data_IF_892930435064
#
_entry.id   IF_892930435064
#
_cell.length_a   1.000
_cell.length_b   1.000
_cell.length_c   1.000
_cell.angle_alpha   90.00
_cell.angle_beta   90.00
_cell.angle_gamma   90.00
#
_symmetry.space_group_name_H-M   'P 1'
#
loop_
_entity.id
_entity.type
_entity.pdbx_description
1 polymer ?
#
# COMPACT_ATOMS: atom_id res chain seq x y z
N UNK A 1 8.14 25.90 -64.38
CA UNK A 1 7.01 26.45 -63.46
C UNK A 1 6.03 25.66 -62.65
N UNK A 2 6.25 26.20 -61.35
CA UNK A 2 5.86 25.70 -59.86
C UNK A 2 4.44 24.53 -60.12
N UNK A 3 4.27 23.72 -59.82
CA UNK A 3 4.25 23.94 -58.19
C UNK A 3 4.76 22.71 -57.26
N UNK A 4 5.65 22.81 -55.87
CA UNK A 4 5.30 22.48 -54.83
C UNK A 4 4.13 22.19 -54.06
N UNK A 5 3.53 20.86 -53.61
CA UNK A 5 2.67 20.98 -52.66
C UNK A 5 2.73 19.65 -52.02
N UNK A 6 3.62 19.74 -51.01
CA UNK A 6 3.45 18.39 -50.05
C UNK A 6 2.49 18.47 -49.17
N UNK A 7 1.45 17.14 -49.20
CA UNK A 7 0.61 17.28 -48.41
C UNK A 7 0.64 16.58 -47.13
N UNK A 8 0.85 17.68 -46.34
CA UNK A 8 1.11 16.61 -44.61
C UNK A 8 -0.07 16.19 -44.16
N UNK A 9 -0.50 15.78 -44.27
CA UNK A 9 -1.86 14.76 -43.65
C UNK A 9 -1.41 14.60 -42.26
N UNK A 10 -2.00 15.67 -41.47
CA UNK A 10 -1.69 15.57 -39.71
C UNK A 10 -1.97 14.34 -39.36
N UNK A 11 -1.10 13.43 -38.93
CA UNK A 11 -1.46 12.44 -38.29
C UNK A 11 -2.20 12.36 -36.78
N UNK A 12 -3.42 12.22 -36.49
CA UNK A 12 -4.30 11.71 -35.86
C UNK A 12 -3.51 10.28 -35.43
N UNK A 13 -2.51 10.72 -33.74
CA UNK A 13 -2.44 9.06 -32.94
C UNK A 13 -3.50 8.61 -32.80
N UNK A 14 -3.60 7.35 -33.24
CA UNK A 14 -5.07 6.45 -32.79
C UNK A 14 -4.90 6.45 -31.11
N UNK A 15 -6.13 6.67 -30.16
CA UNK A 15 -6.23 6.55 -28.93
C UNK A 15 -5.97 5.60 -28.24
N UNK A 16 -5.79 4.36 -28.87
CA UNK A 16 -4.86 3.07 -28.58
C UNK A 16 -3.19 3.11 -28.11
N UNK A 17 -2.99 3.78 -29.24
CA UNK A 17 -1.36 4.08 -29.00
C UNK A 17 -1.18 4.96 -28.11
N UNK A 18 -2.00 5.83 -27.49
CA UNK A 18 -1.87 6.88 -26.39
C UNK A 18 -2.01 6.67 -24.77
N UNK A 19 -3.13 5.57 -25.07
CA UNK A 19 -3.28 5.08 -23.92
C UNK A 19 -2.39 3.60 -23.21
N UNK A 20 -1.43 3.08 -24.66
CA UNK A 20 -0.89 2.06 -24.50
C UNK A 20 0.48 2.95 -23.34
N UNK A 21 0.44 4.24 -23.92
CA UNK A 21 2.01 4.77 -23.65
C UNK A 21 1.81 5.45 -22.03
N UNK A 22 0.35 6.06 -22.10
CA UNK A 22 -0.29 6.17 -20.37
C UNK A 22 -0.15 5.18 -19.29
N UNK A 23 -0.41 4.12 -20.16
CA UNK A 23 -0.21 3.10 -19.32
C UNK A 23 1.03 2.45 -18.56
N UNK A 24 1.95 2.55 -19.87
CA UNK A 24 3.29 2.14 -19.80
C UNK A 24 4.15 3.38 -18.91
N UNK A 25 3.89 4.59 -18.68
CA UNK A 25 4.42 5.82 -17.75
C UNK A 25 3.73 5.77 -16.49
N UNK A 26 2.66 5.19 -16.43
CA UNK A 26 1.74 5.00 -14.99
C UNK A 26 2.24 3.64 -14.30
N UNK A 27 2.74 2.74 -15.02
CA UNK A 27 3.20 1.21 -14.59
C UNK A 27 4.62 1.45 -14.16
N UNK A 28 5.28 2.26 -14.82
CA UNK A 28 6.90 2.64 -14.22
C UNK A 28 6.91 3.94 -13.15
N UNK A 29 5.56 4.85 -13.19
CA UNK A 29 5.67 5.29 -11.71
C UNK A 29 5.32 4.47 -10.97
N UNK A 30 4.77 3.48 -10.70
CA UNK A 30 3.98 2.31 -9.75
C UNK A 30 5.43 1.40 -9.38
N UNK A 31 6.06 1.10 -9.96
CA UNK A 31 7.27 0.16 -9.95
C UNK A 31 8.46 0.90 -9.27
N UNK A 32 8.48 2.49 -10.26
CA UNK A 32 9.59 2.91 -9.25
C UNK A 32 9.18 3.27 -7.09
N UNK A 33 7.81 3.42 -6.78
CA UNK A 33 7.12 3.39 -5.41
C UNK A 33 8.16 1.97 -4.92
N UNK A 34 7.11 0.85 -5.57
CA UNK A 34 7.51 -0.18 -5.47
C UNK A 34 8.79 -0.56 -4.56
N UNK A 35 10.09 -0.38 -5.41
CA UNK A 35 10.45 -0.77 -5.62
C UNK A 35 11.53 0.24 -4.32
N UNK A 36 11.14 1.58 -3.78
CA UNK A 36 11.10 1.77 -2.76
C UNK A 36 10.25 1.13 -1.56
N UNK A 37 9.68 1.02 -1.58
CA UNK A 37 9.32 0.15 -0.99
C UNK A 37 9.99 -1.30 0.22
N UNK A 38 10.10 -1.93 -1.32
CA UNK A 38 10.69 -3.08 -1.10
C UNK A 38 12.75 -2.81 -0.41
N UNK A 39 13.11 -1.67 -1.20
CA UNK A 39 14.42 -1.42 -0.66
C UNK A 39 14.50 -1.02 1.04
N UNK A 40 13.49 -0.36 1.21
CA UNK A 40 12.91 -0.57 2.61
C UNK A 40 12.65 -1.06 3.43
N UNK A 41 12.08 -2.50 3.22
CA UNK A 41 11.47 -3.86 3.93
C UNK A 41 11.32 -4.64 3.78
N UNK A 42 12.60 -5.22 2.66
CA UNK A 42 13.01 -6.55 2.54
C UNK A 42 12.53 -7.11 0.85
N UNK A 43 13.54 -7.98 0.38
CA UNK A 43 13.35 -8.43 -0.91
C UNK A 43 12.53 -9.60 -0.70
N UNK A 44 11.89 -9.86 0.25
CA UNK A 44 10.87 -10.81 0.62
C UNK A 44 9.47 -10.31 0.91
N UNK A 45 8.91 -9.28 0.18
CA UNK A 45 7.87 -8.33 -0.24
C UNK A 45 6.93 -9.03 -1.16
N UNK A 46 6.31 -9.52 -0.56
CA UNK A 46 4.71 -9.86 -1.68
C UNK A 46 3.47 -8.91 -1.04
N UNK A 47 2.61 -9.11 -2.44
CA UNK A 47 1.47 -8.58 -2.24
C UNK A 47 0.16 -9.23 -2.90
N UNK A 48 -1.07 -8.73 -2.93
CA UNK A 48 -2.21 -9.31 -3.62
C UNK A 48 -3.17 -7.47 -4.23
N UNK A 49 -3.68 -8.40 -5.29
CA UNK A 49 -3.77 -7.32 -5.99
C UNK A 49 -5.12 -7.83 -5.80
N UNK A 50 -6.60 -6.28 -5.38
CA UNK A 50 -8.05 -6.44 -5.20
C UNK A 50 -8.29 -5.62 -6.86
N UNK A 51 -9.79 -6.19 -7.15
CA UNK A 51 -10.54 -5.41 -7.44
C UNK A 51 -11.78 -4.26 -6.60
N UNK A 52 -11.60 -3.16 -6.65
CA UNK A 52 -11.98 -1.75 -5.98
C UNK A 52 -13.49 -1.14 -6.82
N UNK A 53 -13.74 -2.09 -7.91
CA UNK A 53 -14.84 -1.26 -8.32
C UNK A 53 -14.57 -0.22 -9.21
N UNK A 54 -15.44 0.73 -9.41
CA UNK A 54 -15.11 2.07 -10.59
C UNK A 54 -14.07 2.73 -9.88
N UNK A 55 -13.04 2.61 -9.02
CA UNK A 55 -11.35 2.92 -8.40
C UNK A 55 -10.70 2.10 -9.20
N UNK A 56 -11.14 1.07 -9.98
CA UNK A 56 -9.95 0.23 -10.23
C UNK A 56 -9.28 -0.50 -9.78
N UNK A 57 -8.34 -1.21 -8.86
CA UNK A 57 -7.61 -2.01 -8.39
C UNK A 57 -6.93 -1.79 -7.59
N UNK A 58 -6.29 -1.83 -6.48
CA UNK A 58 -5.53 -1.98 -5.12
C UNK A 58 -4.56 -3.49 -4.78
N UNK A 59 -3.37 -2.73 -4.75
CA UNK A 59 -2.03 -3.64 -4.42
C UNK A 59 -1.80 -3.79 -2.70
N UNK A 60 -2.12 -4.51 -1.88
CA UNK A 60 -1.84 -4.50 -0.81
C UNK A 60 0.04 -5.08 -0.73
N UNK A 61 0.52 -4.42 0.06
CA UNK A 61 2.08 -5.05 0.31
C UNK A 61 2.37 -5.46 1.66
N UNK A 62 2.54 -6.78 1.85
CA UNK A 62 3.64 -6.84 2.53
C UNK A 62 5.04 -7.04 3.09
N UNK A 63 5.91 -6.09 3.26
CA UNK A 63 7.38 -6.18 3.70
C UNK A 63 7.96 -7.44 4.30
N UNK A 64 8.95 -8.15 4.26
CA UNK A 64 9.69 -9.31 4.88
C UNK A 64 9.77 -8.43 6.18
N UNK A 65 9.55 -7.45 6.91
CA UNK A 65 9.91 -6.81 8.20
C UNK A 65 8.17 -6.78 8.93
N UNK A 66 7.28 -6.96 8.12
CA UNK A 66 5.61 -7.23 8.10
C UNK A 66 5.17 -6.17 7.94
N UNK A 67 5.58 -4.91 7.39
CA UNK A 67 5.34 -3.45 7.16
C UNK A 67 4.24 -3.23 5.82
N UNK A 68 3.21 -2.98 6.03
CA UNK A 68 1.77 -2.43 5.34
C UNK A 68 2.14 -1.42 4.68
N UNK A 69 2.06 -1.78 3.12
CA UNK A 69 1.63 -0.64 2.04
C UNK A 69 1.08 -1.04 1.20
N UNK A 70 0.28 0.22 0.07
CA UNK A 70 -0.71 -0.07 -0.52
C UNK A 70 -0.28 0.78 -2.04
N UNK A 71 -0.94 0.36 -2.46
CA UNK A 71 -0.85 1.17 -4.65
C UNK A 71 -2.26 0.94 -5.12
N UNK A 72 -2.94 1.90 -5.71
CA UNK A 72 -3.84 1.94 -6.02
C UNK A 72 -3.26 2.28 -8.06
N UNK A 73 -4.22 1.57 -8.90
CA UNK A 73 -4.03 2.41 -10.17
C UNK A 73 -5.61 2.28 -10.93
N UNK A 74 -5.94 2.61 -12.16
CA UNK A 74 -7.00 2.27 -13.04
C UNK A 74 -7.10 0.81 -13.48
N UNK A 75 -5.91 0.18 -13.80
CA UNK A 75 -5.89 -1.31 -14.48
C UNK A 75 -4.99 -2.33 -13.44
N UNK A 76 -5.31 -3.16 -13.47
CA UNK A 76 -4.83 -4.60 -13.25
C UNK A 76 -3.33 -4.68 -13.44
N UNK A 77 -3.10 -4.27 -14.75
CA UNK A 77 -1.96 -4.31 -15.38
C UNK A 77 -0.84 -3.58 -15.00
N UNK A 78 -1.45 -2.93 -14.63
CA UNK A 78 -0.07 -1.40 -14.19
C UNK A 78 -0.04 -2.12 -12.96
N UNK A 79 -0.84 -2.32 -12.20
CA UNK A 79 -0.41 -3.39 -10.59
C UNK A 79 0.75 -4.26 -10.99
N UNK A 80 0.06 -5.44 -12.17
CA UNK A 80 0.82 -6.79 -12.28
C UNK A 80 2.05 -6.08 -12.70
N UNK A 81 2.12 -5.53 -13.70
CA UNK A 81 3.53 -5.01 -14.20
C UNK A 81 4.75 -4.36 -13.65
N UNK A 82 4.17 -3.76 -12.57
CA UNK A 82 4.74 -2.79 -11.73
C UNK A 82 5.29 -3.62 -10.73
N UNK A 83 4.02 -4.43 -10.13
CA UNK A 83 4.99 -5.73 -9.09
C UNK A 83 6.60 -6.59 -9.43
N UNK A 84 5.93 -7.04 -10.66
CA UNK A 84 7.22 -7.52 -11.59
C UNK A 84 8.43 -6.77 -11.71
N UNK A 85 8.22 -5.88 -12.36
CA UNK A 85 9.56 -4.96 -12.63
C UNK A 85 10.22 -4.30 -10.86
N UNK A 86 9.33 -4.74 -10.04
CA UNK A 86 9.94 -4.06 -8.54
C UNK A 86 10.44 -5.62 -7.93
N UNK A 87 10.06 -6.50 -8.47
CA UNK A 87 10.48 -7.64 -7.36
C UNK A 87 9.62 -8.46 -6.56
N UNK A 88 8.34 -7.78 -6.76
CA UNK A 88 7.24 -7.99 -5.50
C UNK A 88 6.35 -9.58 -5.94
N UNK A 89 6.57 -10.31 -5.09
CA UNK A 89 5.56 -11.43 -5.49
C UNK A 89 4.11 -11.61 -5.12
N UNK A 90 3.44 -12.09 -6.21
CA UNK A 90 1.94 -11.58 -5.95
C UNK A 90 1.59 -12.94 -5.71
N UNK A 91 0.90 -12.45 -4.95
CA UNK A 91 -0.15 -13.74 -4.00
C UNK A 91 -1.84 -13.35 -4.65
N UNK A 92 -2.69 -14.74 -5.47
CA UNK A 92 -3.81 -14.42 -5.74
C UNK A 92 -5.14 -14.09 -4.65
N UNK A 93 -4.59 -14.39 -3.51
CA UNK A 93 -5.80 -13.92 -2.14
C UNK A 93 -4.68 -13.42 -1.23
N UNK A 94 -5.26 -12.66 -0.30
CA UNK A 94 -4.53 -12.36 1.10
C UNK A 94 -5.20 -12.97 2.09
N UNK A 95 -4.86 -14.04 1.97
CA UNK A 95 -4.48 -15.29 3.16
C UNK A 95 -4.40 -15.16 4.17
N UNK A 96 -4.37 -16.04 5.47
CA UNK A 96 -3.92 -16.17 6.51
C UNK A 96 -2.48 -15.88 6.53
N UNK A 97 -1.46 -16.68 6.07
CA UNK A 97 0.22 -16.66 6.20
C UNK A 97 0.52 -15.10 5.68
N UNK A 98 0.10 -14.30 4.91
CA UNK A 98 0.45 -13.33 3.92
C UNK A 98 -0.17 -12.41 5.43
N UNK A 99 -1.39 -12.58 5.94
CA UNK A 99 -1.98 -11.64 7.01
C UNK A 99 -1.22 -11.89 8.16
N UNK A 100 -0.26 -12.77 9.06
CA UNK A 100 0.00 -13.25 9.88
C UNK A 100 1.34 -12.98 9.72
N UNK A 101 1.97 -12.26 8.74
CA UNK A 101 2.97 -11.83 8.72
C UNK A 101 2.75 -10.18 8.52
N UNK A 102 1.73 -9.73 8.45
CA UNK A 102 1.63 -8.14 9.04
C UNK A 102 1.75 -7.96 10.32
N UNK A 103 2.99 -6.48 10.03
CA UNK A 103 2.84 -6.59 12.27
C UNK A 103 2.33 -5.16 12.35
N UNK A 104 1.29 -5.65 13.38
CA UNK A 104 0.62 -4.58 14.00
C UNK A 104 0.86 -4.91 15.39
N UNK A 105 2.22 -4.07 15.76
CA UNK A 105 2.29 -3.91 16.70
C UNK A 105 1.85 -2.49 17.82
N UNK A 106 2.17 -2.74 18.99
CA UNK A 106 1.41 -1.37 20.04
C UNK A 106 1.87 -0.17 18.96
N UNK A 107 2.98 0.29 18.65
CA UNK A 107 3.41 1.23 18.15
C UNK A 107 3.03 1.50 16.53
N UNK A 108 2.43 0.47 15.82
CA UNK A 108 1.53 0.77 14.85
C UNK A 108 -0.04 0.91 14.82
N UNK A 109 -0.42 0.14 16.17
CA UNK A 109 -1.84 0.80 16.45
C UNK A 109 -1.93 1.86 17.02
N UNK A 110 -1.20 2.48 17.92
CA UNK A 110 -1.60 4.05 18.27
C UNK A 110 -1.19 5.27 17.32
N UNK A 111 -0.76 4.69 15.95
CA UNK A 111 -0.48 5.34 14.69
C UNK A 111 -1.78 5.90 14.45
N UNK A 112 -2.19 4.40 14.56
CA UNK A 112 -3.94 3.85 13.70
C UNK A 112 -4.85 4.51 14.72
N UNK A 113 -4.83 4.25 15.45
CA UNK A 113 -5.65 4.47 16.98
C UNK A 113 -6.20 6.10 17.09
N UNK A 114 -5.37 6.95 16.11
CA UNK A 114 -5.73 8.39 16.15
C UNK A 114 -5.92 9.16 17.59
N UNK A 115 -5.08 9.45 18.56
CA UNK A 115 -5.01 9.83 19.82
C UNK A 115 -6.62 9.62 20.44
N UNK A 116 -7.31 8.08 20.61
CA UNK A 116 -8.18 8.11 21.28
C UNK A 116 -8.22 6.97 22.33
N UNK A 117 -7.26 6.70 23.26
CA UNK A 117 -7.21 5.93 24.58
C UNK A 117 -7.47 7.08 25.60
N UNK A 118 -7.96 7.07 26.06
CA UNK A 118 -8.57 8.28 27.23
C UNK A 118 -7.67 7.14 28.15
N UNK A 119 -6.87 7.89 29.18
CA UNK A 119 -6.04 6.47 30.02
C UNK A 119 -7.17 5.86 31.09
N UNK A 120 -7.08 4.52 31.35
CA UNK A 120 -7.13 3.63 32.38
C UNK A 120 -5.63 3.29 33.07
N UNK A 121 -5.11 3.84 33.54
CA UNK A 121 -4.31 3.36 34.59
C UNK A 121 -4.79 2.77 35.78
N UNK A 122 -5.14 1.35 35.71
CA UNK A 122 -5.40 0.84 36.73
C UNK A 122 -4.70 0.79 37.85
N UNK A 123 -4.63 1.44 38.61
CA UNK A 123 -3.62 1.47 39.50
C UNK A 123 -4.66 0.03 40.82
N UNK A 124 -3.74 -0.96 40.83
CA UNK A 124 -3.83 -1.72 41.49
C UNK A 124 -2.61 -1.87 43.08
N UNK A 125 -3.32 -1.66 44.11
CA UNK A 125 -2.95 -1.66 45.49
C UNK A 125 -4.05 -2.03 46.28
N UNK A 126 -3.76 -3.75 46.06
CA UNK A 126 -3.74 -4.72 47.04
C UNK A 126 -4.32 -3.74 48.59
N UNK A 127 -5.51 -4.33 49.54
CA UNK A 127 -5.98 -5.00 50.69
C UNK A 127 -5.06 -4.51 51.81
N UNK A 128 -5.98 -4.33 52.92
CA UNK A 128 -6.14 -4.73 53.91
C UNK A 128 -6.68 -3.97 55.54
N UNK A 129 -7.54 -3.94 56.14
CA UNK A 129 -7.64 -4.24 57.58
C UNK A 129 -6.90 -3.37 58.56
N UNK A 130 -8.05 -2.80 59.36
CA UNK A 130 -7.88 -2.82 60.81
C UNK A 130 -8.23 -1.27 61.69
N UNK A 131 -9.50 -1.16 62.29
CA UNK A 131 -9.09 -0.45 63.39
C UNK A 131 -8.52 0.63 64.06
N UNK A 132 -9.59 1.40 64.32
CA UNK A 132 -9.97 1.99 66.10
C UNK A 132 -8.11 2.87 66.28
N UNK A 133 -8.59 3.97 67.42
CA UNK A 133 -8.22 4.54 68.31
C UNK A 133 -7.12 5.28 67.44
N UNK A 134 -6.52 6.66 68.35
CA UNK A 134 -6.75 7.02 69.97
C UNK A 134 -6.99 9.22 69.64
N UNK A 135 -7.11 9.72 70.88
CA UNK A 135 -7.26 10.80 71.13
C UNK A 135 -5.67 11.89 70.91
N UNK A 136 -5.80 13.06 70.92
CA UNK A 136 -5.32 14.04 71.88
C UNK A 136 -5.81 15.18 71.16
#
# INVERSE_FOLDING_TARGET
MTDTAENAENGSVPDEVVTDRATERRTARVARRLRGFVARHGAGTEGQISYLGERGYRLVLVGQDGTLGDQVAPGRDILAGAAERAGVTLRDSFDGELAARVRTGPYEWSRMAGLGIGGASEANGQTAAGSSTKAA
#
